data_IF_872744696870
#
_entry.id   IF_872744696870
#
_cell.length_a   1.000
_cell.length_b   1.000
_cell.length_c   1.000
_cell.angle_alpha   90.00
_cell.angle_beta   90.00
_cell.angle_gamma   90.00
#
_symmetry.space_group_name_H-M   'P 1'
#
loop_
_entity.id
_entity.type
_entity.pdbx_description
1 polymer ?
#
# COMPACT_ATOMS: atom_id res chain seq x y z
N UNK A 1 35.43 -38.49 14.70
CA UNK A 1 34.82 -38.49 13.68
C UNK A 1 34.64 -36.79 13.11
N UNK A 2 35.05 -36.08 12.22
CA UNK A 2 35.13 -35.23 12.22
C UNK A 2 33.09 -34.42 11.37
N UNK A 3 32.70 -34.29 12.16
CA UNK A 3 30.95 -33.85 12.10
C UNK A 3 31.65 -32.46 10.86
N UNK A 4 31.03 -32.31 9.90
CA UNK A 4 30.89 -30.85 8.98
C UNK A 4 29.14 -30.31 8.99
N UNK A 5 29.62 -29.36 9.50
CA UNK A 5 27.91 -28.58 9.36
C UNK A 5 27.75 -28.12 7.72
N UNK A 6 27.01 -28.37 7.07
CA UNK A 6 26.78 -27.74 6.50
C UNK A 6 25.28 -26.31 6.26
N UNK A 7 26.09 -25.30 6.20
CA UNK A 7 25.64 -23.93 6.10
C UNK A 7 24.82 -23.90 5.03
N UNK A 8 23.54 -22.95 5.13
CA UNK A 8 22.67 -23.51 4.17
C UNK A 8 22.95 -21.74 3.81
N UNK A 9 22.89 -21.41 1.95
CA UNK A 9 23.41 -20.38 1.31
C UNK A 9 22.80 -19.21 2.20
N UNK A 10 23.15 -18.00 1.85
CA UNK A 10 22.52 -16.93 2.46
C UNK A 10 21.37 -16.52 1.28
N UNK A 11 20.31 -15.77 2.05
CA UNK A 11 18.99 -15.76 1.38
C UNK A 11 19.14 -14.37 0.70
N UNK A 12 19.17 -14.25 -0.36
CA UNK A 12 19.24 -12.97 -1.45
C UNK A 12 18.03 -12.43 -2.24
N UNK A 13 16.43 -13.53 -1.46
CA UNK A 13 15.68 -13.21 -3.13
C UNK A 13 14.13 -12.43 -1.86
N UNK A 14 13.66 -11.34 -2.54
CA UNK A 14 12.93 -10.04 -2.30
C UNK A 14 11.43 -11.34 -1.89
N UNK A 15 10.51 -10.85 -1.05
CA UNK A 15 9.35 -11.86 -0.75
C UNK A 15 8.52 -10.95 -2.18
N UNK A 16 7.69 -11.75 -2.50
CA UNK A 16 6.52 -11.26 -3.74
C UNK A 16 5.37 -10.73 -3.27
N UNK A 17 4.86 -9.56 -3.06
CA UNK A 17 4.06 -8.43 -2.22
C UNK A 17 3.02 -8.40 -3.59
N UNK A 18 1.68 -8.63 -3.38
CA UNK A 18 0.41 -8.36 -3.95
C UNK A 18 -0.61 -7.31 -3.07
N UNK A 19 -1.32 -6.38 -3.25
CA UNK A 19 -1.69 -5.33 -2.69
C UNK A 19 -3.09 -5.21 -3.92
N UNK A 20 -4.39 -5.64 -3.08
CA UNK A 20 -5.74 -4.54 -3.67
C UNK A 20 -6.17 -3.72 -2.60
N UNK A 21 -7.63 -3.13 -3.02
CA UNK A 21 -7.45 -2.22 -2.01
C UNK A 21 -9.41 -1.91 -2.10
N UNK A 22 -9.97 -1.99 -1.41
CA UNK A 22 -11.96 -2.14 -1.24
C UNK A 22 -11.77 -0.98 -0.37
N UNK A 23 -13.29 -0.02 -0.85
CA UNK A 23 -13.16 0.13 -2.24
C UNK A 23 -11.96 0.89 -2.72
N UNK A 24 -12.05 0.14 -4.08
CA UNK A 24 -11.05 1.18 -5.21
C UNK A 24 -11.26 2.22 -6.08
N UNK A 25 -12.41 2.78 -5.70
CA UNK A 25 -13.22 4.08 -6.66
C UNK A 25 -13.85 4.50 -5.79
N UNK A 26 -14.03 5.92 -5.06
CA UNK A 26 -14.64 6.49 -4.20
C UNK A 26 -15.84 7.82 -5.19
N UNK A 27 -17.50 7.47 -4.85
CA UNK A 27 -17.69 8.19 -5.75
C UNK A 27 -19.53 8.33 -4.77
N UNK A 28 -19.78 9.71 -4.59
CA UNK A 28 -19.57 10.53 -5.39
C UNK A 28 -18.37 11.68 -4.70
N UNK A 29 -17.59 12.46 -4.92
CA UNK A 29 -16.87 13.51 -4.61
C UNK A 29 -17.22 14.44 -4.22
N UNK A 30 -17.93 13.98 -2.58
CA UNK A 30 -18.22 14.93 -1.66
C UNK A 30 -18.29 15.35 -0.53
N UNK A 31 -16.49 14.43 -0.79
CA UNK A 31 -15.83 15.32 0.50
C UNK A 31 -16.10 14.13 1.83
N UNK A 32 -16.54 13.19 1.47
CA UNK A 32 -16.34 12.40 2.67
C UNK A 32 -15.31 11.25 3.10
N UNK A 33 -15.20 11.19 4.54
CA UNK A 33 -14.63 9.93 4.04
C UNK A 33 -15.00 8.55 4.27
N UNK A 34 -13.81 7.69 3.42
CA UNK A 34 -14.57 6.47 3.19
C UNK A 34 -13.01 5.52 3.41
N UNK A 35 -13.98 4.32 4.27
CA UNK A 35 -13.29 3.41 5.29
C UNK A 35 -12.40 2.62 3.70
N UNK A 36 -11.45 2.47 3.45
CA UNK A 36 -10.49 1.68 2.70
C UNK A 36 -10.03 0.32 3.58
N UNK A 37 -9.97 -0.59 2.82
CA UNK A 37 -9.50 -1.94 3.59
C UNK A 37 -8.37 -2.32 2.53
N UNK A 38 -7.35 -2.54 2.96
CA UNK A 38 -6.07 -3.50 2.06
C UNK A 38 -6.22 -5.09 1.86
N UNK A 39 -6.04 -6.07 1.15
CA UNK A 39 -6.36 -6.99 0.98
C UNK A 39 -4.52 -7.43 0.40
N UNK A 40 -3.83 -8.01 1.79
CA UNK A 40 -2.33 -7.81 1.30
C UNK A 40 -2.07 -9.52 1.11
N UNK A 41 -1.31 -10.32 -0.19
CA UNK A 41 -0.93 -11.27 -0.31
C UNK A 41 0.71 -11.55 -0.18
N UNK A 42 1.55 -12.01 0.68
CA UNK A 42 2.99 -12.55 0.60
C UNK A 42 3.24 -13.45 0.56
N UNK A 43 4.45 -13.75 -0.40
CA UNK A 43 5.02 -15.05 -0.27
C UNK A 43 6.43 -14.84 -0.55
N UNK A 44 7.77 -15.58 0.07
CA UNK A 44 9.05 -15.82 0.01
C UNK A 44 9.57 -16.87 -0.13
N UNK A 45 10.69 -17.34 -0.40
CA UNK A 45 11.11 -18.77 -0.60
C UNK A 45 11.84 -19.58 0.45
N UNK A 46 12.21 -18.47 1.50
CA UNK A 46 13.09 -18.63 2.59
C UNK A 46 12.15 -17.74 4.25
N UNK A 47 11.48 -17.00 3.58
CA UNK A 47 10.88 -16.51 5.27
C UNK A 47 9.11 -16.73 4.70
N UNK A 48 8.86 -17.08 5.81
CA UNK A 48 6.87 -17.53 6.00
C UNK A 48 6.60 -16.60 6.35
N UNK A 49 6.76 -15.11 6.83
CA UNK A 49 6.02 -14.67 7.32
C UNK A 49 6.81 -13.07 7.61
N UNK A 50 7.11 -12.34 6.08
CA UNK A 50 7.54 -11.21 5.94
C UNK A 50 6.81 -10.29 6.60
N UNK A 51 7.63 -9.18 6.76
CA UNK A 51 7.31 -8.11 7.71
C UNK A 51 6.28 -6.89 6.33
N UNK A 52 5.65 -6.49 6.65
CA UNK A 52 4.36 -5.62 6.01
C UNK A 52 4.04 -4.34 7.12
N UNK A 53 4.34 -3.32 6.00
CA UNK A 53 4.31 -2.17 6.49
C UNK A 53 3.75 -1.16 5.73
N UNK A 54 2.59 -0.61 5.65
CA UNK A 54 1.90 0.66 5.36
C UNK A 54 3.18 1.67 5.13
N UNK A 55 4.00 2.10 4.03
CA UNK A 55 4.64 3.07 3.74
C UNK A 55 4.42 3.99 3.75
N UNK A 56 3.23 4.67 2.57
CA UNK A 56 2.82 6.22 2.08
C UNK A 56 1.42 6.00 1.65
N UNK A 57 1.27 7.17 1.99
CA UNK A 57 -0.66 6.86 0.92
C UNK A 57 -0.20 8.86 0.64
N UNK A 58 -0.03 9.16 -0.98
CA UNK A 58 -0.30 9.89 -1.99
C UNK A 58 -1.55 10.48 -2.25
N UNK A 59 -1.49 11.38 -2.73
CA UNK A 59 -2.46 11.69 -4.26
C UNK A 59 -1.89 12.61 -5.27
N UNK A 60 -2.13 12.65 -6.78
CA UNK A 60 -2.00 13.34 -7.90
C UNK A 60 -2.44 14.71 -7.63
N UNK A 61 -3.05 14.95 -6.68
CA UNK A 61 -2.92 16.34 -6.74
C UNK A 61 -2.77 17.74 -5.84
N UNK A 62 -2.29 16.82 -5.15
CA UNK A 62 -0.83 18.14 -3.69
C UNK A 62 0.04 17.18 -3.66
N UNK A 63 0.72 17.90 -2.78
CA UNK A 63 2.25 17.71 -2.61
C UNK A 63 2.05 17.15 -1.19
N UNK A 64 1.26 17.38 -0.37
CA UNK A 64 1.08 16.46 0.82
C UNK A 64 -0.59 16.16 1.19
N UNK A 65 -0.96 14.61 1.37
CA UNK A 65 -1.99 14.20 1.13
C UNK A 65 -2.42 13.96 2.83
N UNK A 66 -1.87 14.52 3.56
CA UNK A 66 -2.27 14.50 5.18
C UNK A 66 -3.88 14.74 5.73
N UNK A 67 -4.27 15.97 4.80
CA UNK A 67 -5.28 16.66 5.17
C UNK A 67 -6.57 15.62 4.46
N UNK A 68 -6.59 14.42 3.77
CA UNK A 68 -7.05 13.82 2.93
C UNK A 68 -7.03 12.36 3.32
N UNK A 69 -6.37 11.76 4.31
CA UNK A 69 -6.14 10.62 4.67
C UNK A 69 -6.38 10.77 6.40
N UNK A 70 -6.93 9.67 7.04
CA UNK A 70 -7.43 9.35 8.28
C UNK A 70 -7.14 8.36 9.28
N UNK A 71 -6.65 7.80 10.03
CA UNK A 71 -6.08 6.72 10.73
C UNK A 71 -5.55 5.66 10.05
N UNK A 72 -4.42 6.39 9.02
CA UNK A 72 -3.19 5.58 8.72
C UNK A 72 -2.32 5.70 9.82
N UNK A 73 -1.67 4.39 10.40
CA UNK A 73 -0.44 4.14 11.02
C UNK A 73 0.48 3.41 10.11
N UNK A 74 1.40 4.98 9.47
CA UNK A 74 2.68 4.83 8.91
C UNK A 74 3.81 3.86 9.44
N UNK A 75 4.11 3.14 8.72
CA UNK A 75 5.54 2.09 9.16
C UNK A 75 5.24 0.76 10.00
N UNK A 76 3.77 0.70 10.08
CA UNK A 76 3.12 -1.05 10.37
C UNK A 76 2.51 -1.55 9.99
N UNK A 77 1.75 -2.68 9.97
CA UNK A 77 1.06 -3.21 9.12
C UNK A 77 -0.41 -2.67 9.52
N UNK A 78 -0.96 -1.54 9.11
CA UNK A 78 -1.95 -1.04 8.89
C UNK A 78 -2.69 -1.28 7.54
N UNK A 79 -4.16 -1.76 7.88
CA UNK A 79 -4.57 -2.28 6.52
C UNK A 79 -6.08 -1.72 6.46
N UNK A 80 -6.19 -0.76 7.51
CA UNK A 80 -7.65 0.04 7.47
C UNK A 80 -7.22 1.72 7.57
N UNK A 81 -7.29 1.91 6.66
CA UNK A 81 -7.42 3.87 6.80
C UNK A 81 -8.40 4.12 6.27
N UNK A 82 -9.08 5.41 6.00
CA UNK A 82 -9.92 6.75 5.58
C UNK A 82 -9.16 6.99 4.75
N UNK A 83 -10.05 7.44 3.25
CA UNK A 83 -9.63 7.94 2.04
C UNK A 83 -10.72 9.53 1.94
N UNK A 84 -10.38 10.87 1.92
CA UNK A 84 -11.73 11.37 1.05
C UNK A 84 -11.76 11.80 -0.13
N UNK A 85 -13.69 11.10 -0.23
CA UNK A 85 -13.93 11.03 -1.17
C UNK A 85 -13.87 12.87 -1.72
N UNK A 86 -12.83 13.60 -2.42
CA UNK A 86 -12.59 14.99 -2.63
C UNK A 86 -12.15 14.73 -4.05
N UNK A 87 -12.26 15.68 -4.57
CA UNK A 87 -11.16 15.95 -5.95
C UNK A 87 -10.75 17.65 -5.95
N UNK A 88 -9.87 18.34 -6.48
CA UNK A 88 -9.81 19.31 -6.91
C UNK A 88 -10.79 19.97 -7.85
N UNK A 89 -10.90 21.31 -7.72
CA UNK A 89 -12.33 21.79 -8.42
C UNK A 89 -12.40 22.22 -9.97
N UNK A 90 -10.96 22.48 -9.72
CA UNK A 90 -10.31 23.01 -10.72
C UNK A 90 -10.91 22.56 -12.83
N UNK A 91 -11.30 23.82 -13.35
CA UNK A 91 -11.41 23.13 -14.60
C UNK A 91 -10.49 22.59 -15.73
N UNK A 92 -10.93 21.46 -15.78
CA UNK A 92 -9.97 20.18 -16.97
C UNK A 92 -9.41 19.52 -16.33
N UNK A 93 -9.60 19.27 -14.70
CA UNK A 93 -9.12 18.16 -13.76
C UNK A 93 -9.24 16.67 -14.54
N UNK A 94 -8.22 16.01 -14.31
CA UNK A 94 -8.00 14.33 -14.33
C UNK A 94 -8.87 13.92 -13.45
N UNK A 95 -8.98 12.45 -13.08
CA UNK A 95 -9.25 11.55 -11.95
C UNK A 95 -8.46 11.74 -10.72
N UNK A 96 -8.65 12.26 -9.22
CA UNK A 96 -7.92 11.97 -8.55
C UNK A 96 -7.32 10.31 -8.23
N UNK A 97 -5.94 10.59 -8.18
CA UNK A 97 -5.49 9.19 -7.66
C UNK A 97 -5.00 8.58 -6.64
N UNK A 98 -5.59 8.22 -5.44
CA UNK A 98 -4.51 7.71 -4.77
C UNK A 98 -3.93 6.57 -5.05
N UNK A 99 -2.43 7.31 -4.70
CA UNK A 99 -1.51 5.79 -4.69
C UNK A 99 -1.03 5.86 -3.00
N UNK A 100 -0.93 4.40 -2.57
CA UNK A 100 -1.34 3.62 -1.10
C UNK A 100 0.44 2.54 -1.54
N UNK A 101 1.18 2.57 -0.95
CA UNK A 101 2.63 1.99 -1.15
C UNK A 101 2.84 1.02 -0.19
N UNK A 102 2.55 -0.45 -0.21
CA UNK A 102 3.20 -1.07 0.56
C UNK A 102 4.60 -1.92 1.11
N UNK A 103 5.43 -2.44 1.79
CA UNK A 103 6.64 -2.92 1.27
C UNK A 103 6.08 -4.50 2.25
N UNK A 104 7.16 -5.04 1.96
CA UNK A 104 7.62 -6.81 2.36
C UNK A 104 9.21 -6.93 2.50
N UNK A 105 9.32 -7.14 3.94
CA UNK A 105 10.89 -7.69 4.08
C UNK A 105 11.33 -8.35 4.82
N UNK A 106 11.82 -9.65 4.47
CA UNK A 106 12.26 -10.44 4.70
C UNK A 106 13.79 -10.67 6.32
N UNK A 107 13.31 -12.08 6.73
CA UNK A 107 14.10 -11.88 7.99
C UNK A 107 15.77 -12.05 7.61
N UNK A 108 15.89 -11.57 6.27
CA UNK A 108 17.52 -11.42 5.43
C UNK A 108 17.64 -9.61 5.55
N UNK A 109 16.53 -9.16 5.39
CA UNK A 109 16.48 -7.74 4.83
C UNK A 109 16.08 -7.79 3.36
N UNK A 110 15.85 -8.81 2.66
CA UNK A 110 15.61 -8.39 1.08
C UNK A 110 13.94 -7.77 1.38
N UNK A 111 13.98 -6.42 0.44
CA UNK A 111 12.59 -5.79 0.57
C UNK A 111 11.79 -5.39 -0.81
N UNK A 112 10.61 -5.26 -0.94
CA UNK A 112 10.16 -4.86 -2.02
C UNK A 112 8.89 -4.09 -1.98
N UNK A 113 8.88 -3.20 -2.40
CA UNK A 113 7.62 -2.26 -2.68
C UNK A 113 6.46 -2.55 -3.51
N UNK A 114 5.25 -1.92 -3.23
CA UNK A 114 4.04 -2.46 -4.49
C UNK A 114 3.24 -1.15 -3.96
N UNK A 115 2.39 -0.62 -4.95
CA UNK A 115 1.59 -0.06 -5.31
C UNK A 115 0.44 -0.56 -5.43
N UNK A 116 -1.06 0.42 -4.75
CA UNK A 116 -1.99 -0.53 -5.12
C UNK A 116 -3.08 1.15 -5.20
N UNK A 117 -4.10 1.62 -5.60
CA UNK A 117 -4.74 2.74 -6.25
C UNK A 117 -5.87 2.81 -6.05
N UNK A 118 -6.52 3.81 -5.46
CA UNK A 118 -7.92 4.62 -5.37
C UNK A 118 -8.14 5.31 -6.22
N UNK A 119 -9.49 5.32 -7.27
CA UNK A 119 -9.91 6.28 -7.94
C UNK A 119 -11.17 7.25 -7.39
N UNK A 120 -10.85 8.47 -7.37
CA UNK A 120 -12.33 9.43 -7.26
C UNK A 120 -12.06 9.80 -8.70
N UNK A 121 -13.96 9.28 -9.44
CA UNK A 121 -13.33 9.60 -10.82
C UNK A 121 -14.34 11.07 -10.77
N UNK A 122 -14.06 11.63 -11.97
CA UNK A 122 -14.54 12.99 -12.50
C UNK A 122 -16.08 12.93 -12.80
N UNK A 123 -16.58 11.99 -13.20
CA UNK A 123 -18.03 11.36 -13.61
C UNK A 123 -17.94 9.65 -12.76
N UNK A 124 -19.75 9.52 -12.76
CA UNK A 124 -19.38 7.85 -12.46
C UNK A 124 -18.92 6.95 -13.76
N UNK A 125 -18.91 6.31 -13.35
CA UNK A 125 -18.79 5.11 -14.46
C UNK A 125 -19.98 3.72 -14.80
#
# INVERSE_FOLDING_TARGET
>A
TTAYVKVAPADTTAPQLAVTLTPNTLWPALGQMVPITAHISVKDDHDRQPEIRLEAITHNEANDASSDVIGAEFGTDDRRFWLRAVRDGRRGQKDRVYEVVYSATDWAGNKTLTKAYVIVPRRPR
#
